data_IF_867838581890
#
_entry.id   IF_867838581890
#
_cell.length_a   1.000
_cell.length_b   1.000
_cell.length_c   1.000
_cell.angle_alpha   90.00
_cell.angle_beta   90.00
_cell.angle_gamma   90.00
#
_symmetry.space_group_name_H-M   'P 1'
#
loop_
_entity.id
_entity.type
_entity.pdbx_description
1 polymer ?
#
# COMPACT_ATOMS: atom_id res chain seq x y z
N UNK A 1 -3.19 37.09 7.65
CA UNK A 1 -1.99 37.54 7.45
C UNK A 1 -1.14 36.56 8.04
N UNK A 2 0.03 35.38 7.36
CA UNK A 2 0.86 34.81 7.81
C UNK A 2 1.91 34.52 6.80
N UNK A 3 2.92 35.35 7.06
CA UNK A 3 3.98 35.94 5.83
C UNK A 3 5.01 34.19 5.29
N UNK A 4 4.50 34.18 3.92
CA UNK A 4 5.50 33.09 3.10
C UNK A 4 6.34 33.65 3.15
N UNK A 5 7.54 33.43 3.43
CA UNK A 5 8.77 33.25 2.53
C UNK A 5 8.93 31.41 1.81
N UNK A 6 9.07 31.75 0.36
CA UNK A 6 9.37 30.72 -0.50
C UNK A 6 10.85 30.52 -0.75
N UNK A 7 11.35 29.38 -0.12
CA UNK A 7 13.27 29.58 -0.44
C UNK A 7 12.83 28.67 -1.75
N UNK A 8 13.46 28.95 -3.27
CA UNK A 8 13.39 27.86 -4.02
C UNK A 8 14.50 26.95 -3.53
N UNK A 9 14.32 26.61 -3.16
CA UNK A 9 15.96 25.34 -3.32
C UNK A 9 15.08 24.31 -4.16
N UNK A 10 15.88 23.70 -5.02
CA UNK A 10 15.47 22.10 -5.84
C UNK A 10 15.21 21.13 -5.38
N UNK A 11 13.77 21.26 -5.86
CA UNK A 11 12.65 20.16 -5.40
C UNK A 11 12.94 19.08 -5.94
N UNK A 12 13.37 18.24 -4.90
CA UNK A 12 13.21 16.72 -5.32
C UNK A 12 11.94 16.17 -5.64
N UNK A 13 11.56 15.89 -6.71
CA UNK A 13 10.34 15.45 -6.59
C UNK A 13 9.63 14.04 -5.92
N UNK A 14 9.90 14.05 -4.78
CA UNK A 14 9.24 12.95 -4.05
C UNK A 14 7.92 12.75 -4.48
N UNK A 15 7.34 11.81 -4.62
CA UNK A 15 5.94 11.21 -4.66
C UNK A 15 6.03 10.51 -3.54
N UNK A 16 5.98 11.39 -2.39
CA UNK A 16 5.86 11.56 -1.15
C UNK A 16 4.03 11.05 -1.26
N UNK A 17 3.23 9.61 -0.89
CA UNK A 17 1.86 9.14 -0.99
C UNK A 17 1.06 9.89 -0.28
N UNK A 18 1.70 10.85 0.81
CA UNK A 18 0.63 11.82 1.23
C UNK A 18 1.21 13.55 0.43
N UNK A 19 1.15 13.85 -0.31
CA UNK A 19 1.56 15.15 -0.83
C UNK A 19 0.63 15.63 -0.97
N UNK A 20 0.10 16.10 0.60
CA UNK A 20 -1.10 17.38 0.70
C UNK A 20 -1.08 18.33 -0.17
N UNK A 21 -0.10 18.91 -0.87
CA UNK A 21 -0.11 20.19 -2.04
C UNK A 21 -0.92 19.79 -3.24
N UNK A 22 -1.07 18.55 -3.68
CA UNK A 22 -2.10 18.73 -4.98
C UNK A 22 -3.45 19.04 -4.26
N UNK A 23 -3.68 20.52 -5.15
CA UNK A 23 -5.01 21.22 -5.21
C UNK A 23 -6.26 19.95 -6.10
N UNK A 24 -6.65 19.28 -4.68
CA UNK A 24 -8.02 18.94 -5.19
C UNK A 24 -8.73 19.59 -4.92
N UNK A 25 -9.80 19.86 -6.27
CA UNK A 25 -10.54 20.23 -7.00
C UNK A 25 -12.10 19.93 -5.39
N UNK A 26 -13.47 20.93 -5.33
CA UNK A 26 -14.12 20.88 -4.39
C UNK A 26 -15.40 19.46 -4.67
N UNK A 27 -15.39 18.89 -5.96
CA UNK A 27 -16.51 18.48 -6.26
C UNK A 27 -16.86 16.96 -5.96
N UNK A 28 -16.07 16.13 -5.31
CA UNK A 28 -16.12 14.82 -4.48
C UNK A 28 -15.76 15.17 -3.14
N UNK A 29 -16.18 14.22 -2.65
CA UNK A 29 -15.27 13.77 -0.52
C UNK A 29 -14.73 12.48 -1.15
N UNK A 30 -13.29 13.21 -1.09
CA UNK A 30 -12.13 12.37 -1.15
C UNK A 30 -11.77 12.48 0.37
N UNK A 31 -12.10 11.46 1.22
CA UNK A 31 -11.31 11.00 2.68
C UNK A 31 -9.37 11.14 1.87
N UNK A 32 -8.54 11.63 2.34
CA UNK A 32 -7.28 11.08 2.49
C UNK A 32 -6.73 10.83 4.06
N UNK A 33 -6.35 9.65 3.96
CA UNK A 33 -6.16 9.23 5.67
C UNK A 33 -4.47 8.54 5.11
N UNK A 34 -3.40 9.38 5.96
CA UNK A 34 -2.15 9.00 6.21
C UNK A 34 -1.54 8.59 7.25
N UNK A 35 -0.52 7.79 7.52
CA UNK A 35 0.13 7.19 8.95
C UNK A 35 -1.03 6.06 9.25
N UNK A 36 -1.72 5.22 8.17
CA UNK A 36 -2.84 4.09 8.41
C UNK A 36 -2.23 3.17 7.95
N UNK A 37 -1.89 1.89 8.47
CA UNK A 37 -1.26 0.72 7.89
C UNK A 37 -2.58 -0.09 7.47
N UNK A 38 -2.70 -0.60 5.94
CA UNK A 38 -3.79 -1.89 5.63
C UNK A 38 -3.13 -3.05 6.27
N UNK A 39 -4.29 -3.26 7.12
CA UNK A 39 -3.82 -5.15 7.56
C UNK A 39 -4.17 -6.13 6.48
N UNK A 40 -5.20 -6.49 6.27
CA UNK A 40 -6.02 -7.45 5.97
C UNK A 40 -6.98 -6.79 4.89
N UNK A 41 -7.63 -7.72 4.11
CA UNK A 41 -8.76 -7.18 3.48
C UNK A 41 -9.92 -8.32 4.21
N UNK A 42 -11.06 -7.50 3.75
CA UNK A 42 -12.26 -7.88 4.48
C UNK A 42 -13.22 -8.42 3.81
N UNK A 43 -13.83 -9.31 4.44
CA UNK A 43 -14.92 -10.43 3.37
C UNK A 43 -16.09 -10.82 4.29
N UNK A 44 -17.30 -11.27 3.42
CA UNK A 44 -18.67 -11.54 3.55
C UNK A 44 -18.87 -12.54 3.04
N UNK A 45 -18.28 -14.12 2.83
CA UNK A 45 -18.44 -15.36 2.00
C UNK A 45 -17.94 -14.82 0.86
N UNK A 46 -17.76 -14.44 -0.33
CA UNK A 46 -17.20 -14.25 -1.70
C UNK A 46 -17.08 -12.84 -1.76
N UNK A 47 -17.60 -12.06 -0.68
CA UNK A 47 -17.83 -10.97 -1.53
C UNK A 47 -16.66 -9.79 -0.39
N UNK A 48 -15.84 -8.79 -1.21
CA UNK A 48 -15.21 -7.83 -0.79
C UNK A 48 -16.11 -6.64 0.14
N UNK A 49 -16.26 -6.60 1.39
CA UNK A 49 -16.75 -5.23 2.49
C UNK A 49 -15.86 -4.19 2.92
N UNK A 50 -14.38 -4.70 2.38
CA UNK A 50 -13.49 -3.27 3.23
C UNK A 50 -11.83 -3.39 3.26
N UNK A 51 -11.72 -2.83 3.94
CA UNK A 51 -10.49 -3.39 4.42
C UNK A 51 -10.12 -2.82 6.78
N UNK A 52 -9.47 -3.99 6.99
CA UNK A 52 -9.16 -3.57 8.44
C UNK A 52 -7.85 -2.58 8.23
N UNK A 53 -7.58 -1.73 8.92
CA UNK A 53 -6.66 -0.69 9.25
C UNK A 53 -5.94 -0.24 10.18
N UNK A 54 -4.95 0.17 10.19
CA UNK A 54 -4.02 0.48 11.91
C UNK A 54 -3.85 1.43 11.71
N UNK A 55 -3.76 2.91 12.48
CA UNK A 55 -3.54 3.97 12.85
C UNK A 55 -2.81 4.37 14.14
N UNK A 56 -2.50 5.59 14.92
CA UNK A 56 -1.96 5.49 16.26
C UNK A 56 -3.61 5.32 17.34
N UNK A 57 -4.79 5.49 17.00
CA UNK A 57 -5.62 4.88 17.52
C UNK A 57 -6.19 3.31 17.42
N UNK A 58 -5.60 2.67 16.56
CA UNK A 58 -5.29 1.38 16.95
C UNK A 58 -6.11 1.00 15.72
N UNK A 59 -6.66 -0.54 15.84
CA UNK A 59 -7.45 -0.83 15.11
C UNK A 59 -9.11 -0.50 14.12
N UNK A 60 -9.37 -0.43 13.19
CA UNK A 60 -11.01 0.07 12.59
C UNK A 60 -10.84 -0.44 11.67
N UNK A 61 -12.24 -0.63 10.98
CA UNK A 61 -12.52 -1.48 9.59
C UNK A 61 -13.17 0.19 8.70
N UNK A 62 -12.23 0.20 7.47
CA UNK A 62 -13.01 0.71 6.89
C UNK A 62 -13.91 0.23 5.52
N UNK A 63 -15.10 0.12 5.76
CA UNK A 63 -15.69 -0.42 4.50
C UNK A 63 -15.85 0.07 3.06
N UNK A 64 -15.71 -0.52 2.32
CA UNK A 64 -15.78 -0.12 0.54
C UNK A 64 -16.75 -1.16 -0.20
N UNK A 65 -17.52 -0.34 -1.02
CA UNK A 65 -17.76 -1.23 -2.34
C UNK A 65 -17.23 -1.88 -3.11
N UNK A 66 -16.17 -0.99 -3.23
CA UNK A 66 -14.81 -2.03 -4.24
C UNK A 66 -13.43 -0.54 -3.34
N UNK A 67 -12.51 -2.34 -3.49
CA UNK A 67 -11.09 -1.80 -3.05
C UNK A 67 -9.80 -1.83 -3.94
N UNK A 68 -9.08 -1.50 -4.63
CA UNK A 68 -8.30 -0.86 -5.32
C UNK A 68 -6.74 -1.49 -4.17
N UNK A 69 -6.04 -2.71 -4.32
CA UNK A 69 -4.65 -2.37 -3.77
C UNK A 69 -3.63 -1.75 -4.47
N UNK A 70 -2.61 -0.74 -4.22
CA UNK A 70 -1.95 -0.24 -4.48
C UNK A 70 -0.66 -0.19 -3.64
N UNK A 71 -0.34 -1.04 -3.11
CA UNK A 71 0.66 -1.07 -1.84
C UNK A 71 2.31 -0.92 -2.27
N UNK A 72 2.61 -1.74 -3.67
CA UNK A 72 3.39 -1.55 -4.23
C UNK A 72 3.75 -2.74 -4.64
N UNK A 73 4.87 -3.18 -5.29
CA UNK A 73 5.20 -4.55 -5.34
C UNK A 73 5.53 -5.90 -4.44
N UNK A 74 6.05 -5.34 -3.58
CA UNK A 74 6.44 -5.96 -2.04
C UNK A 74 5.19 -6.23 -0.85
N UNK A 75 4.27 -5.06 -0.68
CA UNK A 75 3.42 -5.23 0.22
C UNK A 75 2.13 -5.67 -0.61
N UNK A 76 1.33 -5.33 -1.83
CA UNK A 76 0.21 -5.49 -2.58
C UNK A 76 -0.12 -6.95 -1.81
N UNK A 77 1.09 -8.10 -2.91
CA UNK A 77 1.27 -9.66 -2.56
C UNK A 77 0.84 -10.14 -0.80
N UNK A 78 1.81 -9.35 -0.13
CA UNK A 78 1.06 -9.63 1.29
C UNK A 78 0.22 -9.17 1.54
N UNK A 79 -0.57 -8.08 1.39
CA UNK A 79 -1.82 -7.94 1.81
C UNK A 79 -2.86 -9.22 1.33
N UNK A 80 -2.60 -9.34 -0.08
CA UNK A 80 -3.32 -10.32 -0.77
C UNK A 80 -3.14 -11.77 0.27
N UNK A 81 -2.43 -12.24 0.35
CA UNK A 81 -2.10 -14.06 1.23
C UNK A 81 -2.60 -13.52 2.44
N UNK A 82 -2.65 -12.22 2.94
CA UNK A 82 -2.80 -12.53 4.82
C UNK A 82 -4.50 -12.10 4.83
N UNK A 83 -4.96 -12.47 3.71
CA UNK A 83 -5.93 -12.50 3.21
C UNK A 83 -6.83 -13.55 2.81
N UNK A 84 -5.97 -14.21 2.79
CA UNK A 84 -6.28 -15.54 1.74
C UNK A 84 -6.12 -16.05 0.48
N UNK A 85 -5.64 -14.70 -0.32
CA UNK A 85 -5.04 -14.90 -1.71
C UNK A 85 -3.76 -15.60 -2.03
N UNK A 86 -3.82 -16.29 -2.51
CA UNK A 86 -2.28 -17.21 -2.84
C UNK A 86 -2.50 -17.98 -3.10
N UNK A 87 -1.10 -18.76 -2.89
CA UNK A 87 -0.89 -20.70 -3.23
C UNK A 87 -1.19 -21.20 -1.71
N UNK A 88 -2.24 -22.15 -2.56
CA UNK A 88 -2.57 -22.95 -0.95
C UNK A 88 -1.44 -23.60 0.12
N UNK A 89 -0.71 -24.10 -0.79
CA UNK A 89 0.57 -24.89 -0.11
C UNK A 89 0.82 -24.11 0.53
N UNK A 90 1.49 -22.70 0.29
CA UNK A 90 1.96 -21.58 1.10
C UNK A 90 0.89 -20.91 2.21
N UNK A 91 -0.05 -20.69 2.07
CA UNK A 91 -0.88 -20.77 3.05
C UNK A 91 -1.32 -21.49 3.83
N UNK A 92 -1.64 -22.49 4.03
CA UNK A 92 -1.91 -23.55 4.60
C UNK A 92 -1.10 -23.84 5.81
N UNK A 93 0.86 -24.00 5.14
CA UNK A 93 2.08 -23.61 5.63
C UNK A 93 2.19 -22.76 6.96
N UNK A 94 1.53 -21.64 6.57
CA UNK A 94 1.76 -20.17 7.40
C UNK A 94 0.32 -20.19 7.93
N UNK A 95 -0.76 -20.84 8.09
CA UNK A 95 -1.92 -21.24 9.41
C UNK A 95 -2.87 -19.98 8.77
N UNK A 96 -2.82 -19.25 7.43
CA UNK A 96 -3.67 -18.96 6.52
C UNK A 96 -4.64 -19.69 6.66
N UNK A 97 -6.01 -19.47 6.48
CA UNK A 97 -7.50 -19.90 5.85
C UNK A 97 -7.36 -19.64 3.86
N UNK A 98 -7.17 -20.54 3.22
CA UNK A 98 -7.71 -20.11 1.39
C UNK A 98 -8.91 -19.23 1.30
N UNK A 99 -8.67 -18.45 1.21
CA UNK A 99 -10.26 -17.51 0.30
C UNK A 99 -9.99 -18.25 -0.88
N UNK A 100 -9.25 -17.89 -1.78
CA UNK A 100 -8.44 -17.88 -3.16
C UNK A 100 -7.40 -18.39 -3.96
N UNK A 101 -7.54 -19.82 -4.53
CA UNK A 101 -6.11 -19.75 -4.95
C UNK A 101 -6.10 -19.35 -6.25
N UNK A 102 -4.83 -18.71 -6.04
CA UNK A 102 -4.08 -17.93 -6.48
C UNK A 102 -2.53 -17.63 -6.88
N UNK A 103 -2.01 -18.88 -6.86
CA UNK A 103 -0.17 -19.18 -7.06
C UNK A 103 0.34 -18.37 -7.04
N UNK A 104 0.62 -17.21 -8.71
CA UNK A 104 1.25 -16.81 -9.17
C UNK A 104 1.42 -15.17 -7.82
N UNK A 105 0.43 -14.81 -7.24
CA UNK A 105 0.52 -14.04 -5.99
C UNK A 105 1.83 -14.02 -5.10
N UNK A 106 2.43 -13.01 -5.46
CA UNK A 106 3.47 -13.16 -4.43
C UNK A 106 5.05 -13.72 -5.45
N UNK A 107 4.55 -13.92 -6.59
CA UNK A 107 5.73 -14.41 -7.67
C UNK A 107 6.46 -13.41 -8.31
N UNK A 108 7.09 -14.18 -9.33
CA UNK A 108 7.89 -13.40 -10.57
C UNK A 108 8.28 -11.69 -10.01
N UNK A 109 9.03 -11.34 -8.93
CA UNK A 109 9.06 -10.07 -8.94
C UNK A 109 10.32 -9.88 -9.69
N UNK A 110 10.67 -8.86 -10.35
CA UNK A 110 11.65 -8.14 -11.09
C UNK A 110 12.11 -7.17 -10.72
N UNK A 111 13.37 -7.03 -10.38
CA UNK A 111 14.07 -5.00 -9.76
C UNK A 111 15.41 -5.61 -10.98
N UNK A 112 15.43 -4.10 -11.02
CA UNK A 112 16.48 -3.76 -11.68
C UNK A 112 18.16 -3.75 -10.92
N UNK A 113 18.96 -4.69 -11.00
CA UNK A 113 20.02 -4.79 -10.12
C UNK A 113 21.31 -4.01 -10.50
N UNK A 114 21.55 -3.10 -9.21
CA UNK A 114 22.50 -2.09 -9.25
C UNK A 114 23.46 -2.78 -9.10
N UNK A 115 24.96 -2.62 -9.89
CA UNK A 115 26.23 -2.98 -9.63
C UNK A 115 26.55 -1.19 -9.42
N UNK A 116 27.56 -1.06 -7.89
CA UNK A 116 27.97 0.09 -7.39
C UNK A 116 29.51 -0.45 -7.79
N UNK A 117 30.22 0.24 -8.84
CA UNK A 117 31.96 0.34 -8.88
C UNK A 117 32.04 1.36 -7.94
N UNK A 118 33.26 1.33 -7.08
CA UNK A 118 33.69 2.67 -6.27
C UNK A 118 35.55 2.69 -6.52
N UNK A 119 36.03 3.77 -6.95
CA UNK A 119 37.51 3.76 -7.35
C UNK A 119 37.53 4.96 -5.88
N UNK A 120 38.96 4.55 -5.89
CA UNK A 120 40.27 5.96 -5.15
C UNK A 120 40.34 6.67 -5.86
N UNK A 121 39.85 7.81 -5.97
CA UNK A 121 40.51 9.51 -6.69
C UNK A 121 41.73 9.50 -6.19
N UNK A 122 42.79 9.87 -7.39
CA UNK A 122 44.47 9.74 -6.35
C UNK A 122 44.30 11.31 -6.89
#
# INVERSE_FOLDING_TARGET
>A
LIPSTCSKRTKRLTVDHGDTRTRFTPICPRHLVTQTDALHLLFEGKRLRGVRVRDAQGERDLLARKTIVSAGALNSPTRLQRSGIGSPAHLQRVGVAVRHDAPDVGQSMREHRLLRAQSRLR
#
